data_IF_449504095670
#
_entry.id   IF_449504095670
#
_cell.length_a   1.000
_cell.length_b   1.000
_cell.length_c   1.000
_cell.angle_alpha   90.00
_cell.angle_beta   90.00
_cell.angle_gamma   90.00
#
_symmetry.space_group_name_H-M   'P 1'
#
loop_
_entity.id
_entity.type
_entity.pdbx_description
1 polymer ?
#
# COMPACT_ATOMS: atom_id res chain seq x y z
N UNK A 1 3.31 5.81 -12.03
CA UNK A 1 2.18 6.68 -12.55
C UNK A 1 1.37 5.69 -13.53
N UNK A 2 0.98 4.62 -13.86
CA UNK A 2 -0.03 3.58 -14.79
C UNK A 2 -0.67 2.96 -13.68
N UNK A 3 -1.45 2.78 -13.60
CA UNK A 3 -2.42 2.11 -12.91
C UNK A 3 -3.46 3.05 -11.58
N UNK A 4 -3.24 3.99 -11.50
CA UNK A 4 -4.06 4.38 -10.26
C UNK A 4 -5.51 4.27 -10.31
N UNK A 5 -5.97 4.37 -11.32
CA UNK A 5 -7.39 4.06 -11.74
C UNK A 5 -7.90 2.66 -11.38
N UNK A 6 -7.14 1.94 -11.42
CA UNK A 6 -7.44 0.05 -10.91
C UNK A 6 -7.23 0.12 -9.40
N UNK A 7 -6.10 0.89 -9.26
CA UNK A 7 -5.68 1.02 -7.63
C UNK A 7 -6.71 1.43 -7.08
N UNK A 8 -7.63 2.21 -7.17
CA UNK A 8 -9.32 2.99 -6.27
C UNK A 8 -9.92 1.97 -6.48
N UNK A 9 -10.34 1.64 -7.81
CA UNK A 9 -11.27 0.78 -7.89
C UNK A 9 -11.58 -0.61 -6.87
N UNK A 10 -10.22 -1.33 -6.62
CA UNK A 10 -9.68 -2.48 -5.42
C UNK A 10 -10.01 -2.16 -4.18
N UNK A 11 -9.90 -0.43 -3.87
CA UNK A 11 -10.58 -0.59 -2.47
C UNK A 11 -11.76 -0.41 -2.20
N UNK A 12 -12.38 -0.26 -2.65
CA UNK A 12 -13.80 -0.07 -2.63
C UNK A 12 -14.30 -1.39 -1.83
N UNK A 13 -14.66 -1.22 -0.74
CA UNK A 13 -15.61 -2.15 0.26
C UNK A 13 -14.39 -3.29 0.82
N UNK A 14 -13.00 -2.53 0.84
CA UNK A 14 -11.74 -2.99 1.85
C UNK A 14 -12.01 -3.45 3.27
N UNK A 15 -11.83 -4.73 3.58
CA UNK A 15 -12.26 -4.89 5.25
C UNK A 15 -10.49 -4.93 5.86
N UNK A 16 -9.75 -5.38 4.79
CA UNK A 16 -8.63 -5.25 5.38
C UNK A 16 -7.55 -5.46 4.43
N UNK A 17 -5.89 -4.66 5.07
CA UNK A 17 -5.12 -4.33 3.87
C UNK A 17 -3.67 -5.15 4.25
N UNK A 18 -2.82 -5.65 3.74
CA UNK A 18 -1.65 -6.03 3.68
C UNK A 18 -0.80 -5.76 2.80
N UNK A 19 -0.06 -4.82 3.08
CA UNK A 19 1.29 -3.23 1.91
C UNK A 19 2.46 -4.63 2.18
N UNK A 20 2.56 -5.16 0.88
CA UNK A 20 4.04 -5.78 0.58
C UNK A 20 4.98 -4.61 0.50
N UNK A 21 5.85 -4.48 1.37
CA UNK A 21 7.31 -3.98 0.67
C UNK A 21 8.32 -4.51 0.64
N UNK A 22 9.34 -3.89 -0.71
CA UNK A 22 9.92 -5.05 -0.94
C UNK A 22 11.05 -4.49 0.14
N UNK A 23 12.34 -5.75 0.30
CA UNK A 23 13.05 -5.02 1.41
C UNK A 23 14.59 -4.41 1.04
N UNK A 24 14.65 -4.63 -0.38
CA UNK A 24 15.78 -3.93 -0.92
C UNK A 24 16.09 -2.46 -0.85
N UNK A 25 17.05 -2.05 -0.58
CA UNK A 25 17.24 -0.60 0.25
C UNK A 25 16.91 0.44 -0.91
N UNK A 26 17.05 0.25 -2.40
CA UNK A 26 17.11 0.98 -3.65
C UNK A 26 15.48 1.07 -3.69
N UNK A 27 14.80 -0.07 -3.15
CA UNK A 27 13.19 -0.02 -3.05
C UNK A 27 12.63 1.33 -2.02
N UNK A 28 13.31 1.72 -1.22
CA UNK A 28 12.86 2.65 0.34
C UNK A 28 11.67 3.75 -0.24
N UNK A 29 12.01 4.33 -1.12
CA UNK A 29 11.70 5.63 -1.66
C UNK A 29 10.17 4.89 -2.62
N UNK A 30 10.27 4.16 -3.18
CA UNK A 30 9.03 2.93 -3.77
C UNK A 30 8.28 2.81 -2.89
N UNK A 31 8.73 2.17 -1.65
CA UNK A 31 7.90 1.87 -0.67
C UNK A 31 6.86 2.66 -0.09
N UNK A 32 7.70 4.13 0.44
CA UNK A 32 7.54 4.93 1.01
C UNK A 32 5.99 5.90 0.02
N UNK A 33 6.49 5.79 -1.03
CA UNK A 33 5.44 6.86 -2.26
C UNK A 33 4.32 5.52 -2.29
N UNK A 34 4.28 4.35 -2.52
CA UNK A 34 3.18 3.76 -2.63
C UNK A 34 2.57 3.37 -1.62
N UNK A 35 2.85 3.31 -0.23
CA UNK A 35 2.52 3.30 1.52
C UNK A 35 1.24 4.92 1.19
N UNK A 36 1.65 5.92 0.75
CA UNK A 36 1.56 7.42 1.00
C UNK A 36 0.38 7.38 0.07
N UNK A 37 0.09 6.86 -1.88
CA UNK A 37 -0.73 6.84 -2.38
C UNK A 37 -1.80 5.78 -1.51
N UNK A 38 -1.24 4.90 -1.18
CA UNK A 38 -2.36 4.09 -0.65
C UNK A 38 -3.48 4.73 0.41
N UNK A 39 -3.12 5.35 1.43
CA UNK A 39 -3.39 5.88 2.43
C UNK A 39 -4.69 7.48 1.51
N UNK A 40 -3.58 7.79 0.38
CA UNK A 40 -4.76 9.07 -0.33
C UNK A 40 -5.65 7.98 -1.30
N UNK A 41 -6.10 6.92 -1.56
CA UNK A 41 -6.85 6.03 -2.38
C UNK A 41 -7.87 5.77 -1.15
N UNK A 42 -7.30 5.36 0.21
CA UNK A 42 -8.37 5.11 0.73
C UNK A 42 -9.39 6.19 1.14
N UNK A 43 -8.51 7.44 1.44
CA UNK A 43 -9.01 8.58 1.97
C UNK A 43 -10.63 9.19 0.97
N UNK A 44 -9.92 8.81 -0.06
CA UNK A 44 -10.82 9.14 -1.66
C UNK A 44 -12.24 8.44 -1.32
N UNK A 45 -12.22 7.75 -0.75
CA UNK A 45 -13.14 6.56 -0.32
C UNK A 45 -14.32 6.22 0.87
N UNK A 46 -13.60 7.47 1.70
CA UNK A 46 -14.08 7.28 3.51
C UNK A 46 -13.54 6.64 3.99
N UNK A 47 -12.33 5.71 4.24
CA UNK A 47 -11.42 5.23 4.72
C UNK A 47 -9.96 5.73 5.17
N UNK A 48 -10.06 5.58 6.57
CA UNK A 48 -8.57 5.82 7.18
C UNK A 48 -8.14 4.55 7.47
N UNK A 49 -6.58 4.81 6.88
CA UNK A 49 -5.30 3.47 6.68
C UNK A 49 -5.42 3.16 8.44
N UNK A 50 -5.38 3.83 9.66
CA UNK A 50 -5.25 3.67 10.86
C UNK A 50 -6.88 2.99 11.16
N UNK A 51 -7.74 3.01 10.93
CA UNK A 51 -9.19 2.22 11.30
C UNK A 51 -9.51 0.90 10.06
N UNK A 52 -8.68 0.36 9.29
CA UNK A 52 -8.73 -0.51 8.39
C UNK A 52 -7.85 -1.24 9.06
N UNK A 53 -8.37 -2.48 9.36
CA UNK A 53 -6.73 -3.89 9.49
C UNK A 53 -5.85 -4.16 8.38
N UNK A 54 -4.90 -3.48 9.21
CA UNK A 54 -4.07 -3.34 8.90
C UNK A 54 -2.43 -4.28 9.08
N UNK A 55 -2.03 -4.82 7.70
CA UNK A 55 -0.25 -5.85 7.67
C UNK A 55 0.80 -5.31 7.42
N UNK A 56 1.80 -5.42 7.44
CA UNK A 56 2.97 -4.76 6.20
C UNK A 56 3.62 -6.20 6.65
N UNK A 57 3.92 -6.76 5.11
CA UNK A 57 4.99 -8.29 4.45
C UNK A 57 6.21 -7.35 4.41
N UNK A 58 7.19 -7.94 5.00
CA UNK A 58 8.79 -6.97 4.19
C UNK A 58 9.22 -8.29 3.17
N UNK A 59 9.00 -8.33 2.13
CA UNK A 59 9.04 -9.11 1.50
C UNK A 59 10.50 -9.19 0.98
N UNK A 60 11.42 -10.31 0.09
CA UNK A 60 12.35 -10.29 -0.51
C UNK A 60 13.71 -10.26 0.75
N UNK A 61 13.25 -10.88 1.66
CA UNK A 61 14.03 -11.23 3.01
C UNK A 61 15.65 -11.61 2.43
N UNK A 62 15.42 -13.02 2.05
CA UNK A 62 16.82 -13.71 0.85
C UNK A 62 17.56 -13.09 0.40
N UNK A 63 17.29 -11.27 -0.05
CA UNK A 63 18.32 -10.59 -0.76
C UNK A 63 19.43 -10.19 -0.02
N UNK A 64 20.81 -9.76 -0.51
CA UNK A 64 21.52 -9.60 0.08
C UNK A 64 21.81 -8.23 1.06
#
# INVERSE_FOLDING_TARGET
VFYDASRKLILKGVDGVVFVADAQIERMEANLESVDNLKINLREQGYELEKVPYVVQYNKRDLP
#
